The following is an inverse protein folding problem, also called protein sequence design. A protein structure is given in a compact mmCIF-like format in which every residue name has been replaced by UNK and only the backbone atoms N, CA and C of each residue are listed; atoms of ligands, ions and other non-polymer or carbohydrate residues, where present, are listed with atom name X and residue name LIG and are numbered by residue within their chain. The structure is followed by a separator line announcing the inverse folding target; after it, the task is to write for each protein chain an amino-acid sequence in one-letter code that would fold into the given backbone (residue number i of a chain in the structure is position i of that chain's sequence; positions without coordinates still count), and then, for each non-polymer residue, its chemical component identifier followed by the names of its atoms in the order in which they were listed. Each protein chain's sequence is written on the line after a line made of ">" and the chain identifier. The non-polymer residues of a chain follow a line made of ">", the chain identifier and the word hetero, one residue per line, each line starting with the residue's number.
data_IF_360916509118
#
_entry.id   IF_360916509118
#
_cell.length_a   1.000
_cell.length_b   1.000
_cell.length_c   1.000
_cell.angle_alpha   90.00
_cell.angle_beta   90.00
_cell.angle_gamma   90.00
#
_symmetry.space_group_name_H-M   'P 1'
#
loop_
_entity.id
_entity.type
_entity.pdbx_description
1 polymer ?
#
# COMPACT_ATOMS: atom_id res chain seq x y z
N UNK A 1 0.17 -43.30 -4.92
CA UNK A 1 -0.98 -42.63 -4.94
C UNK A 1 -0.57 -41.07 -5.29
N UNK A 2 -2.05 -41.26 -6.64
CA UNK A 2 -1.90 -39.99 -7.32
C UNK A 2 -3.09 -39.32 -6.91
N UNK A 3 -2.82 -37.89 -6.96
CA UNK A 3 -3.72 -36.94 -6.01
C UNK A 3 -4.49 -35.81 -7.09
N UNK A 4 -5.42 -35.54 -7.73
CA UNK A 4 -5.66 -34.45 -8.43
C UNK A 4 -6.27 -32.96 -7.57
N UNK A 5 -5.71 -31.87 -7.56
CA UNK A 5 -5.85 -30.60 -6.51
C UNK A 5 -6.47 -29.71 -7.22
N UNK A 6 -7.52 -29.57 -7.34
CA UNK A 6 -8.54 -28.60 -8.14
C UNK A 6 -8.78 -27.62 -7.64
N UNK A 7 -9.04 -26.78 -8.26
CA UNK A 7 -8.93 -25.23 -8.34
C UNK A 7 -8.98 -24.23 -9.15
N UNK A 8 -9.24 -22.87 -9.02
CA UNK A 8 -9.38 -21.81 -9.84
C UNK A 8 -7.60 -21.10 -9.91
N UNK A 9 -7.09 -20.84 -8.81
CA UNK A 9 -5.47 -20.40 -8.48
C UNK A 9 -5.64 -19.05 -9.09
N UNK A 10 -6.92 -17.98 -9.01
CA UNK A 10 -6.76 -17.19 -9.40
C UNK A 10 -6.97 -15.84 -8.51
N UNK A 11 -5.81 -14.97 -8.29
CA UNK A 11 -4.43 -14.91 -8.68
C UNK A 11 -3.87 -15.98 -8.14
N UNK A 12 -2.67 -16.76 -8.54
CA UNK A 12 -1.55 -17.67 -7.45
C UNK A 12 -0.90 -16.69 -6.59
N UNK A 13 -0.75 -17.52 -5.26
CA UNK A 13 -0.72 -16.66 -3.81
C UNK A 13 0.33 -18.01 -3.23
N UNK A 14 0.52 -17.63 -2.76
CA UNK A 14 1.85 -18.20 -1.46
C UNK A 14 0.76 -19.08 -0.79
N UNK A 15 -0.59 -19.05 -0.58
CA UNK A 15 -1.51 -20.07 -0.04
C UNK A 15 -1.63 -21.06 -0.68
N UNK A 16 -1.87 -21.29 -2.25
CA UNK A 16 -2.12 -21.84 -2.91
C UNK A 16 -0.54 -22.40 -3.21
N UNK A 17 0.86 -21.96 -3.00
CA UNK A 17 1.85 -22.78 -3.22
C UNK A 17 2.31 -23.83 -1.76
N UNK A 18 1.44 -23.30 -0.99
CA UNK A 18 2.01 -24.45 0.48
C UNK A 18 1.06 -24.93 0.30
N UNK A 19 -0.11 -24.94 -0.15
CA UNK A 19 -1.12 -26.48 0.03
C UNK A 19 -0.41 -26.80 -0.57
N UNK A 20 0.07 -26.55 -2.17
CA UNK A 20 0.36 -27.66 -3.36
C UNK A 20 1.77 -28.48 -2.62
N UNK A 21 2.71 -27.61 -1.82
CA UNK A 21 3.39 -28.41 -1.62
C UNK A 21 3.65 -29.28 -0.42
N UNK A 22 2.08 -29.02 0.25
CA UNK A 22 2.43 -30.39 1.69
C UNK A 22 1.37 -31.40 1.11
N UNK A 23 0.41 -31.51 0.03
CA UNK A 23 -0.36 -32.19 -0.32
C UNK A 23 0.99 -32.87 -1.61
N UNK A 24 2.14 -32.70 -2.05
CA UNK A 24 2.88 -33.28 -3.16
C UNK A 24 3.89 -33.91 -2.04
N UNK A 25 3.59 -33.79 -0.55
CA UNK A 25 4.68 -34.48 0.68
C UNK A 25 3.83 -35.64 1.07
N UNK A 26 2.75 -35.64 0.51
CA UNK A 26 1.44 -36.83 1.10
C UNK A 26 1.12 -37.83 -0.27
N UNK A 27 1.60 -37.58 -1.35
CA UNK A 27 1.10 -38.23 -2.27
C UNK A 27 2.02 -38.08 -3.42
N UNK A 28 2.52 -39.54 -3.66
CA UNK A 28 3.51 -40.19 -5.19
C UNK A 28 3.59 -38.92 -6.02
N UNK A 29 2.47 -38.70 -6.69
CA UNK A 29 2.29 -37.60 -8.12
C UNK A 29 1.20 -36.79 -7.51
N UNK A 30 0.82 -35.04 -8.01
CA UNK A 30 0.08 -34.54 -8.13
C UNK A 30 -0.33 -34.11 -8.95
N UNK A 31 -1.31 -34.17 -9.46
CA UNK A 31 -1.39 -32.90 -10.74
C UNK A 31 -2.43 -31.22 -10.25
N UNK A 32 -2.16 -30.79 -10.35
CA UNK A 32 -3.20 -29.51 -9.93
C UNK A 32 -3.45 -29.28 -11.21
N UNK A 33 -4.70 -29.11 -11.46
CA UNK A 33 -6.04 -29.23 -11.79
C UNK A 33 -6.54 -27.25 -11.76
N UNK A 34 -6.13 -26.21 -12.77
CA UNK A 34 -6.35 -25.28 -12.88
C UNK A 34 -8.18 -25.21 -13.68
N UNK A 35 -9.02 -25.02 -13.05
CA UNK A 35 -10.66 -25.03 -13.41
C UNK A 35 -10.81 -23.60 -14.09
N UNK A 36 -11.57 -23.67 -15.36
CA UNK A 36 -11.83 -22.70 -15.94
C UNK A 36 -13.23 -22.28 -15.65
N UNK A 37 -13.51 -20.99 -15.00
CA UNK A 37 -14.40 -20.20 -14.53
C UNK A 37 -14.60 -18.84 -14.33
N UNK A 38 -15.65 -17.76 -13.97
CA UNK A 38 -15.89 -16.79 -13.62
C UNK A 38 -15.72 -16.72 -11.99
N UNK A 39 -15.33 -15.56 -11.86
CA UNK A 39 -14.24 -14.11 -12.33
C UNK A 39 -13.29 -14.51 -12.91
N UNK A 40 -13.11 -13.95 -14.02
CA UNK A 40 -11.60 -14.06 -14.83
C UNK A 40 -10.92 -13.11 -14.36
N UNK A 41 -9.77 -13.24 -13.45
CA UNK A 41 -9.05 -12.18 -12.96
C UNK A 41 -7.95 -12.13 -14.25
N UNK A 42 -7.64 -13.44 -14.15
CA UNK A 42 -5.96 -13.41 -15.09
C UNK A 42 -6.09 -14.43 -16.28
N UNK A 43 -5.58 -14.02 -17.56
CA UNK A 43 -5.38 -15.13 -18.47
C UNK A 43 -4.81 -16.85 -17.53
N UNK A 44 -6.05 -18.16 -17.93
CA UNK A 44 -5.84 -19.22 -17.43
C UNK A 44 -4.13 -19.49 -17.71
N UNK A 45 -3.57 -19.25 -19.15
CA UNK A 45 -2.23 -19.49 -19.57
C UNK A 45 -1.14 -18.81 -18.81
N UNK A 46 -1.60 -17.69 -18.23
CA UNK A 46 -0.50 -17.05 -17.37
C UNK A 46 -0.46 -17.74 -15.75
N UNK A 47 -1.60 -18.00 -15.47
CA UNK A 47 -1.71 -18.95 -13.92
C UNK A 47 -1.16 -20.16 -14.32
N UNK A 48 -1.36 -21.03 -15.55
CA UNK A 48 -0.50 -22.54 -15.56
C UNK A 48 1.17 -22.14 -15.75
N UNK A 49 1.45 -21.06 -16.37
CA UNK A 49 2.85 -20.57 -16.41
C UNK A 49 3.29 -20.28 -15.31
N UNK A 50 3.05 -19.21 -14.41
CA UNK A 50 3.55 -19.05 -13.10
C UNK A 50 3.31 -20.48 -12.09
N UNK A 51 2.62 -21.12 -12.17
CA UNK A 51 2.63 -22.43 -10.99
C UNK A 51 3.64 -23.34 -11.99
N UNK A 52 3.61 -23.39 -13.21
CA UNK A 52 4.87 -24.46 -13.61
C UNK A 52 6.06 -24.12 -13.47
N UNK A 53 6.03 -22.29 -13.66
CA UNK A 53 7.48 -22.02 -13.14
C UNK A 53 8.32 -22.18 -11.82
N UNK A 54 6.99 -21.88 -10.61
CA UNK A 54 7.54 -22.18 -9.33
C UNK A 54 7.33 -23.48 -9.26
N UNK A 55 6.64 -24.65 -9.89
CA UNK A 55 7.40 -26.34 -9.63
C UNK A 55 8.26 -26.79 -10.27
N UNK A 56 8.90 -26.05 -11.19
CA UNK A 56 9.36 -26.80 -12.30
C UNK A 56 10.41 -27.58 -11.55
N UNK A 57 10.91 -27.40 -10.70
CA UNK A 57 11.78 -28.42 -9.67
C UNK A 57 11.17 -29.54 -9.04
N UNK A 58 9.98 -29.65 -8.78
CA UNK A 58 9.14 -30.66 -8.41
C UNK A 58 8.40 -31.32 -9.20
N UNK A 59 9.21 -32.53 -9.24
CA UNK A 59 9.26 -33.87 -10.44
C UNK A 59 8.10 -34.88 -10.69
N UNK A 60 6.89 -34.19 -9.18
CA UNK A 60 5.64 -34.87 -8.94
C UNK A 60 4.90 -33.94 -8.75
N UNK A 61 5.10 -32.87 -9.37
CA UNK A 61 4.13 -32.26 -9.42
C UNK A 61 3.91 -31.43 -11.10
N UNK A 62 2.43 -32.03 -11.66
CA UNK A 62 2.26 -31.79 -12.94
C UNK A 62 1.25 -30.35 -12.67
N UNK A 63 0.88 -29.88 -13.77
CA UNK A 63 -0.13 -28.37 -13.99
C UNK A 63 -0.54 -28.31 -14.85
N UNK A 64 -1.80 -28.87 -15.04
CA UNK A 64 -2.97 -28.73 -16.09
C UNK A 64 -4.20 -27.74 -16.41
N UNK A 65 -4.26 -27.76 -17.43
CA UNK A 65 -5.64 -26.70 -17.11
C UNK A 65 -7.49 -27.89 -18.02
N UNK A 66 -8.45 -27.75 -16.79
CA UNK A 66 -9.23 -28.50 -16.99
C UNK A 66 -10.64 -27.48 -17.46
N UNK A 67 -11.15 -27.55 -18.75
CA UNK A 67 -12.20 -26.76 -19.22
C UNK A 67 -13.80 -26.88 -18.47
N UNK A 68 -14.51 -25.97 -18.21
CA UNK A 68 -15.35 -26.22 -17.35
C UNK A 68 -15.27 -25.62 -15.97
N UNK A 69 -16.47 -25.83 -15.07
CA UNK A 69 -17.09 -25.95 -13.99
C UNK A 69 -17.13 -27.24 -13.12
N UNK A 70 -16.86 -27.46 -11.82
CA UNK A 70 -17.21 -28.89 -11.04
C UNK A 70 -18.54 -28.57 -10.54
N UNK A 71 -18.53 -27.73 -9.83
CA UNK A 71 -19.59 -26.90 -9.46
C UNK A 71 -20.75 -26.46 -10.63
N UNK A 72 -20.76 -26.05 -11.76
CA UNK A 72 -21.38 -25.63 -12.74
C UNK A 72 -21.71 -27.22 -13.97
N UNK A 73 -21.54 -28.37 -13.28
CA UNK A 73 -21.31 -29.88 -13.81
C UNK A 73 -20.63 -29.67 -15.51
N UNK A 74 -20.17 -28.88 -15.86
CA UNK A 74 -19.54 -29.15 -17.00
C UNK A 74 -17.87 -29.24 -17.36
N UNK A 75 -17.43 -29.48 -16.54
CA UNK A 75 -15.91 -30.25 -16.40
C UNK A 75 -15.75 -31.29 -16.62
N UNK A 76 -15.35 -32.10 -17.17
CA UNK A 76 -14.87 -34.11 -17.10
C UNK A 76 -13.97 -33.79 -16.79
N UNK A 77 -13.66 -34.63 -15.80
CA UNK A 77 -12.63 -35.05 -15.34
C UNK A 77 -12.40 -36.59 -15.32
N UNK A 78 -12.89 -37.50 -15.90
CA UNK A 78 -13.15 -38.54 -15.67
C UNK A 78 -12.08 -39.25 -16.78
N UNK A 79 -11.38 -38.54 -17.53
CA UNK A 79 -10.01 -38.90 -18.23
C UNK A 79 -9.02 -38.51 -17.91
N UNK A 80 -8.99 -38.51 -16.23
CA UNK A 80 -7.33 -37.56 -15.73
C UNK A 80 -6.85 -39.03 -15.03
N UNK A 81 -5.69 -39.18 -15.24
CA UNK A 81 -5.32 -40.66 -14.17
C UNK A 81 -4.91 -39.63 -12.92
N UNK A 82 -5.67 -40.12 -11.59
CA UNK A 82 -5.83 -39.60 -10.30
C UNK A 82 -6.33 -40.95 -9.06
N UNK A 83 -6.16 -41.25 -8.41
CA UNK A 83 -6.81 -41.93 -7.34
C UNK A 83 -7.71 -41.21 -6.49
N UNK A 84 -7.45 -40.16 -5.86
CA UNK A 84 -8.38 -39.33 -5.14
C UNK A 84 -8.52 -37.54 -5.70
N UNK A 85 -8.90 -37.31 -5.28
CA UNK A 85 -9.12 -35.65 -5.32
C UNK A 85 -9.23 -34.83 -3.96
N UNK A 86 -8.45 -33.74 -4.00
CA UNK A 86 -8.51 -32.79 -3.20
C UNK A 86 -8.67 -31.22 -3.50
N UNK A 87 -9.66 -30.92 -2.22
CA UNK A 87 -9.96 -29.55 -2.26
C UNK A 87 -10.29 -29.12 -1.12
N UNK A 88 -10.09 -27.75 -1.06
CA UNK A 88 -10.31 -27.03 0.10
C UNK A 88 -11.93 -26.56 0.18
N UNK A 89 -12.77 -26.85 -1.13
CA UNK A 89 -14.29 -26.58 -1.60
C UNK A 89 -15.34 -27.81 -1.08
N UNK A 90 -15.51 -28.02 0.64
CA UNK A 90 -16.43 -29.23 0.68
C UNK A 90 -17.56 -29.22 -0.20
N UNK A 91 -18.21 -28.45 -1.07
CA UNK A 91 -19.21 -28.39 -1.77
C UNK A 91 -18.87 -29.64 -3.04
N UNK A 92 -17.49 -28.97 -3.64
CA UNK A 92 -17.07 -29.72 -4.78
C UNK A 92 -16.63 -31.18 -4.19
N UNK A 93 -15.96 -31.79 -3.01
CA UNK A 93 -16.02 -32.65 -2.34
C UNK A 93 -17.26 -33.35 -2.58
N UNK A 94 -18.23 -32.67 -1.86
CA UNK A 94 -19.69 -33.47 -1.46
C UNK A 94 -20.43 -34.20 -3.49
N UNK A 95 -19.98 -33.40 -4.11
CA UNK A 95 -20.62 -33.52 -5.57
C UNK A 95 -19.64 -34.81 -6.30
N UNK A 96 -18.60 -34.78 -6.31
CA UNK A 96 -17.31 -35.68 -6.64
C UNK A 96 -17.30 -37.25 -6.07
N UNK A 97 -17.84 -37.02 -4.60
CA UNK A 97 -17.91 -38.34 -3.52
C UNK A 97 -19.63 -38.70 -4.24
N UNK A 98 -20.73 -38.00 -4.33
CA UNK A 98 -21.65 -38.47 -5.09
C UNK A 98 -21.74 -39.30 -6.69
N UNK A 99 -20.26 -38.82 -7.64
CA UNK A 99 -19.99 -39.24 -8.95
C UNK A 99 -19.26 -40.50 -8.63
N UNK A 100 -18.92 -40.90 -7.29
CA UNK A 100 -18.17 -41.93 -7.14
C UNK A 100 -16.57 -42.09 -6.92
N UNK A 101 -15.92 -40.94 -6.75
CA UNK A 101 -14.53 -40.55 -6.67
C UNK A 101 -14.42 -40.60 -5.13
N UNK A 102 -12.83 -40.97 -5.08
CA UNK A 102 -12.58 -41.14 -3.88
C UNK A 102 -11.98 -39.13 -3.60
N UNK A 103 -12.11 -38.90 -2.22
CA UNK A 103 -11.92 -37.28 -1.89
C UNK A 103 -11.59 -37.19 -0.54
N UNK A 104 -11.23 -36.11 -0.65
CA UNK A 104 -9.79 -35.74 0.50
C UNK A 104 -10.02 -34.40 0.84
N UNK A 105 -10.80 -33.68 1.83
CA UNK A 105 -10.93 -32.34 2.37
C UNK A 105 -9.40 -31.70 2.60
N UNK A 106 -8.92 -30.49 2.23
CA UNK A 106 -7.84 -30.34 2.10
C UNK A 106 -7.96 -28.48 3.01
N UNK A 107 -7.89 -28.03 3.98
CA UNK A 107 -7.88 -26.89 4.81
C UNK A 107 -6.93 -25.97 4.05
N UNK A 108 -8.06 -25.01 4.11
CA UNK A 108 -6.86 -23.65 3.78
C UNK A 108 -5.84 -23.18 4.57
N UNK A 109 -4.96 -22.75 3.94
CA UNK A 109 -3.93 -22.44 4.55
C UNK A 109 -4.34 -21.09 5.12
N UNK A 110 -4.36 -20.86 6.74
CA UNK A 110 -4.50 -18.96 7.25
C UNK A 110 -3.24 -18.43 7.31
N UNK A 111 -3.61 -17.45 7.03
CA UNK A 111 -2.58 -16.25 7.40
C UNK A 111 -2.61 -14.84 6.03
N UNK A 112 -1.80 -13.62 6.38
CA UNK A 112 -2.31 -12.22 6.22
C UNK A 112 -1.22 -12.67 4.71
N UNK A 113 -1.98 -12.51 3.23
CA UNK A 113 -1.62 -12.63 1.94
C UNK A 113 -1.92 -14.01 1.29
N UNK A 114 -2.77 -14.85 2.01
CA UNK A 114 -3.36 -16.46 1.86
C UNK A 114 -4.41 -16.41 1.26
N UNK A 115 -5.34 -15.23 0.85
CA UNK A 115 -6.45 -15.57 0.84
C UNK A 115 -6.68 -14.55 -0.97
N UNK A 116 -6.78 -15.77 -2.22
CA UNK A 116 -7.33 -15.22 -3.02
C UNK A 116 -8.99 -13.66 -3.04
N UNK A 117 -9.39 -13.96 -2.08
CA UNK A 117 -10.82 -13.18 -1.56
C UNK A 117 -10.03 -11.92 -1.40
N UNK A 118 -9.25 -11.75 -1.16
CA UNK A 118 -7.90 -10.90 -0.26
C UNK A 118 -7.89 -9.95 -1.73
N UNK A 119 -6.89 -10.66 -2.74
CA UNK A 119 -6.19 -10.19 -3.78
C UNK A 119 -7.40 -9.89 -4.63
N UNK A 120 -8.34 -10.66 -4.89
CA UNK A 120 -9.90 -10.08 -5.34
C UNK A 120 -10.18 -8.76 -5.50
N UNK A 121 -10.80 -8.55 -3.51
CA UNK A 121 -10.84 -7.19 -3.48
C UNK A 121 -9.78 -6.30 -3.71
N UNK A 122 -8.40 -6.51 -3.68
CA UNK A 122 -7.36 -5.38 -4.19
C UNK A 122 -7.35 -5.27 -5.83
N UNK A 123 -7.85 -5.95 -6.24
CA UNK A 123 -8.19 -6.30 -7.96
C UNK A 123 -9.33 -5.86 -8.28
N UNK A 124 -10.42 -6.16 -7.92
CA UNK A 124 -12.15 -5.41 -8.17
C UNK A 124 -11.83 -3.68 -7.87
N UNK A 125 -10.89 -3.42 -6.23
CA UNK A 125 -10.64 -1.89 -6.69
C UNK A 125 -9.94 -1.15 -7.38
N UNK A 126 -9.50 -1.75 -8.90
CA UNK A 126 -8.94 -1.20 -9.80
C UNK A 126 -9.21 -1.04 -10.74
N UNK A 127 -10.50 -2.39 -11.05
CA UNK A 127 -11.26 -2.29 -12.18
C UNK A 127 -12.73 -1.16 -12.49
N UNK A 128 -12.74 -0.02 -11.55
CA UNK A 128 -13.71 0.70 -12.00
C UNK A 128 -12.95 2.10 -12.43
N UNK A 129 -12.97 2.19 -13.77
CA UNK A 129 -12.81 3.03 -14.70
C UNK A 129 -11.15 4.26 -14.75
N UNK A 130 -10.36 3.71 -15.27
CA UNK A 130 -8.91 4.57 -15.08
C UNK A 130 -9.21 4.92 -16.37
N UNK A 131 -9.28 6.11 -16.77
CA UNK A 131 -8.23 7.64 -17.41
C UNK A 131 -7.49 7.95 -16.57
N UNK A 132 -6.20 7.75 -16.81
CA UNK A 132 -4.88 8.41 -16.82
C UNK A 132 -4.65 9.44 -15.32
N UNK A 133 -3.60 8.74 -14.54
CA UNK A 133 -1.80 9.21 -14.55
C UNK A 133 -1.18 8.31 -13.82
N UNK A 134 -0.46 7.33 -14.42
CA UNK A 134 0.79 6.70 -13.73
C UNK A 134 1.68 7.55 -13.05
N UNK A 135 1.65 8.68 -13.38
CA UNK A 135 3.11 9.69 -13.03
C UNK A 135 2.97 10.57 -11.64
N UNK A 136 2.13 10.46 -10.70
CA UNK A 136 1.24 10.84 -9.62
C UNK A 136 1.16 9.74 -8.31
N UNK A 137 1.77 8.89 -7.65
CA UNK A 137 1.56 8.08 -6.52
C UNK A 137 0.55 8.63 -5.60
N UNK A 138 -0.42 9.16 -6.02
CA UNK A 138 -0.85 9.79 -5.24
C UNK A 138 -3.08 9.87 -5.34
N UNK A 139 -3.93 9.28 -5.04
CA UNK A 139 -5.34 9.42 -5.25
C UNK A 139 -5.68 10.41 -4.76
N UNK A 140 -6.49 11.84 -5.46
CA UNK A 140 -6.95 13.01 -4.85
C UNK A 140 -8.47 12.83 -4.55
N UNK A 141 -8.94 12.69 -3.59
CA UNK A 141 -10.70 12.76 -3.32
C UNK A 141 -11.23 13.43 -2.66
N UNK A 142 -12.44 13.74 -2.67
CA UNK A 142 -13.16 14.62 -1.61
C UNK A 142 -13.96 13.61 -0.88
N UNK A 143 -13.96 13.29 0.58
CA UNK A 143 -14.62 12.53 1.57
C UNK A 143 -15.07 12.90 2.70
N UNK A 144 -15.82 12.26 3.13
CA UNK A 144 -17.15 12.78 4.66
C UNK A 144 -16.03 12.96 5.52
N UNK A 145 -16.15 14.40 6.36
CA UNK A 145 -14.95 14.79 7.05
C UNK A 145 -15.23 13.88 8.09
N UNK A 146 -16.44 13.34 8.45
CA UNK A 146 -16.81 11.91 9.64
C UNK A 146 -15.97 10.94 9.59
N UNK A 147 -15.36 10.62 8.35
CA UNK A 147 -14.49 9.35 8.13
C UNK A 147 -12.93 9.37 8.87
N UNK A 148 -12.88 10.99 8.80
CA UNK A 148 -11.59 11.31 9.06
C UNK A 148 -10.90 10.74 10.53
N UNK A 149 -9.81 10.73 10.77
CA UNK A 149 -9.06 9.93 11.60
C UNK A 149 -8.64 10.81 12.18
N UNK A 150 -8.53 11.63 13.12
CA UNK A 150 -7.17 12.71 13.69
C UNK A 150 -5.89 11.93 14.22
N UNK A 151 -4.77 12.21 14.22
CA UNK A 151 -3.29 11.83 14.60
C UNK A 151 -2.87 12.41 15.46
N UNK A 152 -2.69 13.91 15.67
CA UNK A 152 -1.98 14.91 16.20
C UNK A 152 -3.24 16.20 16.69
N UNK A 153 -2.81 16.17 17.85
CA UNK A 153 -3.32 17.52 18.13
C UNK A 153 -2.65 18.72 17.12
N UNK A 154 -3.27 20.14 17.43
CA UNK A 154 -2.83 21.06 16.59
C UNK A 154 -2.66 21.93 17.60
N UNK A 155 -1.34 22.83 17.36
CA UNK A 155 -1.06 24.29 17.90
C UNK A 155 -2.11 25.45 17.99
N UNK A 156 -2.59 25.93 19.20
CA UNK A 156 -3.98 26.79 19.15
C UNK A 156 -3.48 28.26 18.18
N UNK A 157 -2.27 28.78 18.71
CA UNK A 157 -1.91 29.94 17.59
C UNK A 157 -1.85 29.57 16.38
N UNK A 158 -0.98 28.38 15.74
CA UNK A 158 -0.71 28.38 14.32
C UNK A 158 -2.21 28.08 13.63
N UNK A 159 -3.13 27.09 14.31
CA UNK A 159 -4.04 27.06 14.05
C UNK A 159 -5.01 28.28 13.59
N UNK A 160 -5.00 29.63 14.46
CA UNK A 160 -5.87 30.94 14.22
C UNK A 160 -5.01 31.57 13.29
N UNK A 161 -3.66 30.93 12.93
CA UNK A 161 -2.72 31.74 11.45
C UNK A 161 -3.68 31.32 10.34
N UNK A 162 -3.51 29.82 10.29
CA UNK A 162 -4.21 28.64 9.00
C UNK A 162 -5.49 29.32 8.58
N UNK A 163 -6.39 29.20 9.89
CA UNK A 163 -7.89 29.97 9.97
C UNK A 163 -8.12 30.91 9.26
N UNK A 164 -6.70 32.40 9.54
CA UNK A 164 -7.12 33.63 8.74
C UNK A 164 -6.59 33.95 7.33
N UNK A 165 -5.68 32.66 6.85
CA UNK A 165 -5.12 32.15 5.67
C UNK A 165 -6.50 31.84 5.27
N UNK A 166 -7.00 30.83 5.76
CA UNK A 166 -8.16 30.06 4.34
C UNK A 166 -9.37 31.19 4.38
N UNK A 167 -9.51 31.66 5.65
CA UNK A 167 -11.21 32.35 5.79
C UNK A 167 -10.96 33.16 4.38
N UNK A 168 -9.17 33.86 3.88
CA UNK A 168 -8.89 35.09 3.79
C UNK A 168 -8.59 34.75 2.02
N UNK A 169 -8.15 33.70 1.54
CA UNK A 169 -8.00 33.10 0.38
C UNK A 169 -9.41 32.55 -0.13
N UNK A 170 -10.48 32.46 0.99
CA UNK A 170 -11.73 31.38 0.03
C UNK A 170 -11.29 30.13 -0.24
N UNK A 171 -10.08 29.71 -0.01
CA UNK A 171 -9.82 28.01 -0.62
C UNK A 171 -8.49 27.51 0.27
N UNK A 172 -8.68 26.42 -0.29
CA UNK A 172 -8.20 25.32 0.90
C UNK A 172 -6.92 24.70 0.33
N UNK A 173 -5.65 25.65 -0.21
CA UNK A 173 -4.96 25.31 -1.29
C UNK A 173 -3.98 23.99 -1.07
N UNK A 174 -3.83 23.00 -0.07
CA UNK A 174 -3.76 21.60 -0.39
C UNK A 174 -4.44 20.66 0.39
N UNK A 175 -4.49 19.36 -0.10
CA UNK A 175 -5.39 18.79 0.29
C UNK A 175 -4.96 18.16 1.67
N UNK A 176 -5.86 17.28 2.63
CA UNK A 176 -5.27 16.83 3.37
C UNK A 176 -4.76 15.51 3.32
N UNK A 177 -3.77 14.98 3.75
CA UNK A 177 -3.08 13.33 3.40
C UNK A 177 -3.36 12.67 4.11
N UNK A 178 -4.47 11.27 3.90
CA UNK A 178 -4.41 10.52 4.75
C UNK A 178 -4.30 9.00 4.24
N UNK A 179 -3.88 8.18 5.15
CA UNK A 179 -4.20 7.10 5.08
C UNK A 179 -5.27 6.04 4.27
N UNK A 180 -5.00 5.16 3.14
CA UNK A 180 -6.32 4.61 2.59
C UNK A 180 -6.89 3.64 3.32
N UNK A 181 -6.32 2.64 4.29
CA UNK A 181 -7.51 1.89 5.26
C UNK A 181 -8.25 2.47 6.27
N UNK A 182 -7.79 3.34 7.03
CA UNK A 182 -8.51 3.51 8.10
C UNK A 182 -8.60 4.93 8.24
N UNK A 183 -8.71 6.24 7.19
CA UNK A 183 -8.84 7.16 7.06
C UNK A 183 -7.98 8.38 7.96
N UNK A 184 -6.81 7.45 8.40
CA UNK A 184 -6.01 8.50 9.37
C UNK A 184 -5.50 9.66 8.48
N UNK A 185 -5.34 10.74 9.42
CA UNK A 185 -5.01 11.90 8.94
C UNK A 185 -3.58 11.81 9.09
N UNK A 186 -2.79 11.80 7.90
CA UNK A 186 -1.19 11.72 8.59
C UNK A 186 -0.67 13.10 8.26
N UNK A 187 -1.11 13.78 7.12
CA UNK A 187 -0.42 15.45 7.34
C UNK A 187 -1.87 16.09 7.40
N UNK A 188 -1.99 17.27 7.74
CA UNK A 188 -2.75 18.42 7.62
C UNK A 188 -3.84 18.52 8.57
N UNK A 189 -3.28 18.57 9.98
CA UNK A 189 -4.11 17.95 11.59
C UNK A 189 -4.56 19.52 11.54
N UNK A 190 -4.41 20.83 10.84
CA UNK A 190 -4.95 21.95 11.22
C UNK A 190 -5.47 22.46 10.15
N UNK A 191 -5.73 22.07 9.15
CA UNK A 191 -6.85 21.86 7.86
C UNK A 191 -7.97 20.87 8.15
N UNK A 192 -7.83 20.12 8.52
CA UNK A 192 -8.42 19.32 9.51
C UNK A 192 -9.53 19.87 10.38
N UNK A 193 -9.08 20.05 11.29
CA UNK A 193 -9.74 20.90 12.52
C UNK A 193 -10.42 22.17 11.98
N UNK A 194 -9.93 22.73 11.07
CA UNK A 194 -10.63 24.08 10.13
C UNK A 194 -11.74 23.46 9.69
N UNK A 195 -11.70 22.10 8.84
CA UNK A 195 -13.42 21.65 8.30
C UNK A 195 -13.85 21.41 9.17
N UNK A 196 -13.39 20.38 10.50
CA UNK A 196 -14.73 20.12 11.75
C UNK A 196 -15.28 22.01 12.25
N UNK A 197 -14.68 22.44 12.52
CA UNK A 197 -14.88 23.74 13.43
C UNK A 197 -15.74 24.80 12.38
N UNK A 198 -15.66 24.77 11.43
CA UNK A 198 -16.34 25.76 10.58
C UNK A 198 -18.00 24.69 9.73
N UNK A 199 -17.93 23.34 10.08
CA UNK A 199 -19.24 22.49 9.82
C UNK A 199 -19.15 21.60 8.43
N UNK A 200 -18.00 21.51 7.49
CA UNK A 200 -17.72 21.37 6.05
C UNK A 200 -17.59 19.88 6.46
N UNK A 201 -18.66 19.51 5.27
CA UNK A 201 -19.15 17.64 5.54
C UNK A 201 -17.99 16.95 5.03
N UNK A 202 -17.37 17.10 4.04
CA UNK A 202 -16.64 17.02 3.09
C UNK A 202 -15.23 17.71 3.58
N UNK A 203 -14.34 16.76 2.67
CA UNK A 203 -12.58 17.19 2.81
C UNK A 203 -12.16 16.88 1.55
N UNK A 204 -11.11 18.04 0.88
CA UNK A 204 -10.18 17.49 0.19
C UNK A 204 -8.84 16.72 0.69
N UNK A 205 -8.92 15.07 0.33
CA UNK A 205 -7.76 14.39 0.36
C UNK A 205 -7.09 14.10 -0.64
N UNK A 206 -5.55 13.22 0.13
CA UNK A 206 -5.16 12.70 -1.07
C UNK A 206 -4.87 11.27 -0.18
N UNK A 207 -5.41 10.31 -0.50
CA UNK A 207 -5.34 9.01 -0.45
C UNK A 207 -3.99 8.53 -0.94
N UNK A 208 -3.55 7.81 0.29
CA UNK A 208 -2.12 6.83 0.15
C UNK A 208 -2.25 5.63 0.74
N UNK A 209 -1.67 4.86 0.28
CA UNK A 209 -1.06 3.41 1.20
C UNK A 209 0.20 3.35 1.99
N UNK A 210 -0.51 3.29 3.08
CA UNK A 210 0.22 3.73 4.52
C UNK A 210 1.17 2.33 4.51
N UNK A 211 0.67 1.74 4.14
CA UNK A 211 1.57 0.17 4.80
C UNK A 211 2.37 -0.06 3.24
N UNK A 212 2.48 0.75 2.25
CA UNK A 212 3.51 0.98 1.51
C UNK A 212 4.81 1.25 1.90
N UNK A 213 5.96 0.81 1.76
CA UNK A 213 7.30 0.70 2.48
C UNK A 213 7.98 2.49 1.86
N UNK A 214 7.49 2.78 0.86
CA UNK A 214 7.80 3.64 0.16
C UNK A 214 7.97 5.45 0.99
N UNK A 215 6.47 5.33 1.76
CA UNK A 215 6.23 5.87 2.64
C UNK A 215 6.85 5.60 4.06
N UNK A 216 6.97 6.33 4.69
CA UNK A 216 7.30 6.39 6.37
C UNK A 216 7.41 6.95 7.17
N UNK A 217 7.73 7.10 8.40
CA UNK A 217 7.45 8.07 9.87
C UNK A 217 8.90 7.85 10.70
N UNK A 218 9.26 9.23 10.99
CA UNK A 218 10.24 9.44 11.68
C UNK A 218 9.36 10.96 12.92
N UNK A 219 10.31 11.16 13.80
CA UNK A 219 10.16 11.96 15.02
C UNK A 219 10.84 13.53 14.36
N UNK A 220 12.00 13.03 13.56
CA UNK A 220 12.61 14.20 13.17
C UNK A 220 12.83 14.13 11.41
N UNK A 221 12.92 15.96 10.96
CA UNK A 221 12.86 15.51 9.65
C UNK A 221 14.35 14.74 8.88
N UNK A 222 15.57 14.86 9.89
CA UNK A 222 16.76 14.24 9.65
C UNK A 222 16.44 12.50 9.32
N UNK A 223 15.19 11.63 9.87
CA UNK A 223 14.69 10.44 9.58
C UNK A 223 14.52 10.17 8.37
N UNK A 224 14.37 11.44 7.35
CA UNK A 224 14.14 11.01 6.37
C UNK A 224 15.33 9.98 5.38
N UNK A 225 16.92 10.17 5.74
CA UNK A 225 17.64 10.30 5.16
C UNK A 225 18.43 9.36 6.18
N UNK A 226 18.37 8.89 7.32
CA UNK A 226 19.64 8.85 8.32
C UNK A 226 18.91 7.99 10.08
N UNK A 227 19.20 7.12 9.74
CA UNK A 227 18.57 6.38 11.32
C UNK A 227 19.23 6.47 12.26
N UNK A 228 18.89 6.85 13.71
CA UNK A 228 19.48 7.12 14.89
C UNK A 228 18.80 6.43 16.20
N UNK A 229 19.24 6.80 17.29
CA UNK A 229 19.19 6.16 18.37
C UNK A 229 17.70 6.71 18.91
N UNK A 230 17.39 7.94 18.88
CA UNK A 230 16.19 8.70 19.14
C UNK A 230 14.96 8.35 17.76
N UNK A 231 15.18 7.75 16.76
CA UNK A 231 14.01 6.96 16.02
C UNK A 231 13.24 6.42 16.69
N UNK A 232 12.47 6.57 17.27
CA UNK A 232 11.23 5.60 18.53
C UNK A 232 9.63 5.61 17.34
N UNK A 233 9.27 6.24 16.65
CA UNK A 233 7.75 5.88 16.16
C UNK A 233 7.80 5.35 14.97
N UNK A 234 6.83 4.45 14.94
CA UNK A 234 6.35 3.35 14.02
C UNK A 234 5.33 3.42 13.27
N UNK A 235 4.88 2.74 12.11
CA UNK A 235 3.68 2.79 11.65
C UNK A 235 3.01 1.88 12.55
N UNK A 236 2.82 0.96 12.84
CA UNK A 236 2.20 0.42 14.00
C UNK A 236 1.80 1.48 15.20
N UNK A 237 2.20 2.00 15.55
CA UNK A 237 1.92 3.07 17.00
C UNK A 237 1.18 3.87 16.36
N UNK A 238 1.49 4.48 14.83
CA UNK A 238 0.63 5.65 14.06
C UNK A 238 -0.66 4.98 13.89
N UNK A 239 -0.99 4.16 13.85
CA UNK A 239 -1.98 3.08 13.07
C UNK A 239 -3.15 3.05 14.56
N UNK A 240 -2.19 2.42 15.61
CA UNK A 240 -3.11 2.15 16.77
C UNK A 240 -3.35 3.26 17.49
N UNK A 241 -2.53 4.54 17.78
CA UNK A 241 -2.94 6.11 18.13
C UNK A 241 -4.07 6.21 17.95
N UNK A 242 -4.01 6.62 16.68
CA UNK A 242 -5.23 6.89 15.34
C UNK A 242 -6.86 5.92 15.57
N UNK A 243 -6.56 4.97 15.62
CA UNK A 243 -7.51 4.35 15.87
C UNK A 243 -8.19 4.45 17.53
N UNK A 244 -7.25 4.07 18.41
CA UNK A 244 -7.65 4.31 19.80
C UNK A 244 -7.95 5.72 20.23
N UNK A 245 -8.00 7.14 19.65
CA UNK A 245 -8.19 8.55 19.81
C UNK A 245 -7.13 9.05 21.00
N UNK A 246 -6.11 8.31 20.68
CA UNK A 246 -4.76 8.89 21.31
C UNK A 246 -3.99 9.62 21.07
N UNK A 247 -4.83 10.98 20.40
CA UNK A 247 -3.50 11.63 19.99
C UNK A 247 -2.25 12.25 20.21
N UNK A 248 -1.24 12.11 19.37
CA UNK A 248 -0.22 12.67 19.67
C UNK A 248 -0.17 14.33 19.59
N UNK A 249 0.99 14.47 20.72
CA UNK A 249 1.03 16.32 20.52
C UNK A 249 1.81 16.43 19.29
N UNK A 250 1.21 18.30 19.02
CA UNK A 250 1.35 18.34 17.66
C UNK A 250 2.87 18.36 17.21
N UNK A 251 2.84 18.01 15.88
CA UNK A 251 4.29 17.95 15.29
C UNK A 251 5.31 16.91 16.13
N UNK A 252 4.47 16.08 16.69
CA UNK A 252 4.95 14.86 17.07
C UNK A 252 5.60 13.44 15.93
N UNK A 253 5.21 13.54 14.67
CA UNK A 253 5.46 12.80 13.63
C UNK A 253 5.82 13.58 12.50
N UNK A 254 6.61 12.74 11.41
CA UNK A 254 6.97 13.22 10.50
C UNK A 254 7.34 12.29 9.57
N UNK A 255 5.84 12.65 8.58
CA UNK A 255 5.82 11.66 7.57
C UNK A 255 6.35 12.08 6.09
N UNK A 256 6.92 10.86 5.43
CA UNK A 256 7.47 11.00 4.45
C UNK A 256 7.34 10.30 3.23
N UNK A 257 6.48 10.95 2.29
CA UNK A 257 5.98 10.42 1.22
C UNK A 257 7.06 10.48 -0.24
N UNK A 258 6.48 9.69 -0.98
CA UNK A 258 7.24 9.26 -2.28
C UNK A 258 7.04 10.65 -3.24
N UNK A 259 6.49 11.25 -2.90
CA UNK A 259 6.33 12.24 -3.88
C UNK A 259 6.42 13.39 -3.48
N UNK A 260 6.09 15.10 -3.83
CA UNK A 260 6.22 16.41 -3.71
C UNK A 260 4.53 16.51 -3.39
N UNK A 261 4.65 17.50 -2.46
CA UNK A 261 3.34 17.98 -2.15
C UNK A 261 2.86 18.99 -2.74
N UNK A 262 2.17 18.52 -3.72
CA UNK A 262 1.30 19.84 -4.61
C UNK A 262 -0.14 20.37 -4.20
N UNK A 263 0.22 22.04 -4.69
CA UNK A 263 -1.01 22.43 -4.36
C UNK A 263 -2.74 21.87 -5.35
N UNK A 264 -3.47 21.72 -4.43
CA UNK A 264 -4.52 21.24 -5.50
C UNK A 264 -5.84 22.53 -4.42
N UNK A 265 -6.09 23.32 -4.82
CA UNK A 265 -7.06 24.47 -4.61
C UNK A 265 -8.35 23.56 -4.70
N UNK A 266 -8.90 23.91 -3.59
CA UNK A 266 -10.27 23.62 -3.71
C UNK A 266 -10.93 24.95 -2.91
N UNK A 267 -12.18 25.63 -3.43
CA UNK A 267 -12.71 26.40 -3.49
C UNK A 267 -14.02 26.49 -1.79
N UNK A 268 -13.78 26.65 -1.08
CA UNK A 268 -14.71 26.54 0.01
C UNK A 268 -15.99 26.32 -0.18
N UNK A 269 -16.42 27.50 -1.07
CA UNK A 269 -17.93 27.51 -1.72
C UNK A 269 -18.43 26.13 -2.16
N UNK A 270 -17.52 25.48 -2.93
CA UNK A 270 -18.13 24.22 -3.38
C UNK A 270 -17.90 23.25 -2.28
N UNK A 271 -17.67 23.18 -1.00
CA UNK A 271 -17.71 21.85 0.23
C UNK A 271 -19.21 22.46 0.58
N UNK A 272 -19.82 21.42 0.74
CA UNK A 272 -21.36 21.50 1.69
C UNK A 272 -20.98 21.94 3.02
N UNK A 273 -22.22 22.96 3.78
CA UNK A 273 -21.62 22.93 5.12
C UNK A 273 -22.99 22.22 6.11
N UNK A 274 -22.43 21.52 6.97
CA UNK A 274 -22.97 21.66 8.61
C UNK A 274 -23.15 22.39 9.47
N UNK A 275 -24.00 22.06 10.90
CA UNK A 275 -23.65 23.17 11.64
C UNK A 275 -21.86 22.59 11.74
N UNK A 276 -21.41 23.68 12.91
CA UNK A 276 -19.67 24.10 13.29
C UNK A 276 -20.01 22.90 14.54
N UNK A 277 -18.54 22.79 14.49
CA UNK A 277 -18.07 21.29 15.36
C UNK A 277 -17.31 22.04 16.62
N UNK A 278 -17.41 20.96 17.66
CA UNK A 278 -16.85 21.73 18.75
C UNK A 278 -14.99 20.96 18.52
N UNK A 279 -14.29 21.48 18.45
CA UNK A 279 -12.74 21.06 18.35
C UNK A 279 -11.94 21.25 19.30
N UNK A 280 -12.28 21.28 20.92
CA UNK A 280 -11.47 21.80 21.80
C UNK A 280 -10.79 20.49 22.24
N UNK A 281 -11.08 19.38 21.92
CA UNK A 281 -10.31 17.81 22.14
C UNK A 281 -9.18 17.70 20.69
N UNK A 282 -8.97 18.52 19.96
CA UNK A 282 -8.27 18.55 18.87
C UNK A 282 -7.33 19.54 19.39
N UNK A 283 -7.51 20.75 20.10
CA UNK A 283 -6.37 22.27 20.51
C UNK A 283 -5.31 21.41 21.61
N UNK A 284 -4.25 21.73 21.22
CA UNK A 284 -3.35 21.18 22.44
C UNK A 284 -3.08 22.32 23.70
N UNK A 285 -2.88 22.32 24.55
CA UNK A 285 -2.75 22.45 26.11
C UNK A 285 -1.41 23.10 26.11
N UNK A 286 -1.38 24.13 25.55
CA UNK A 286 0.31 25.30 25.18
C UNK A 286 0.17 26.17 25.39
N UNK A 287 1.40 27.22 25.74
CA UNK A 287 1.29 28.85 26.10
C UNK A 287 1.88 29.48 24.05
N UNK A 288 1.55 30.35 23.99
CA UNK A 288 2.70 30.94 22.64
C UNK A 288 3.84 30.78 23.09
N UNK A 289 4.32 30.59 24.14
CA UNK A 289 5.97 30.66 24.15
C UNK A 289 6.36 29.43 24.07
N UNK A 290 5.35 28.46 24.11
CA UNK A 290 5.88 26.70 24.22
C UNK A 290 5.72 26.98 22.07
N UNK A 291 4.61 27.78 21.80
CA UNK A 291 4.69 27.08 20.27
C UNK A 291 5.89 27.72 19.60
N UNK A 292 6.32 29.45 19.98
CA UNK A 292 7.58 29.58 19.16
C UNK A 292 8.46 29.24 19.44
N UNK A 293 9.16 28.36 20.78
CA UNK A 293 9.58 27.34 20.88
C UNK A 293 10.13 25.75 20.20
N UNK A 294 8.68 25.49 19.79
CA UNK A 294 8.14 23.95 18.82
C UNK A 294 8.83 24.85 17.38
N UNK A 295 8.25 25.81 17.17
CA UNK A 295 8.25 26.78 15.75
C UNK A 295 10.16 26.56 15.84
N UNK A 296 11.01 27.15 16.60
CA UNK A 296 12.60 27.15 16.29
C UNK A 296 12.72 26.07 16.20
N UNK A 297 12.55 24.92 16.77
CA UNK A 297 13.01 23.61 17.02
C UNK A 297 13.15 23.09 15.87
N UNK A 298 11.49 23.33 15.17
CA UNK A 298 11.44 22.60 13.71
C UNK A 298 12.31 23.24 12.57
N UNK A 299 12.50 24.70 12.80
CA UNK A 299 13.91 25.48 11.88
C UNK A 299 15.14 24.92 12.33
N UNK A 300 15.21 24.46 12.92
CA UNK A 300 16.41 23.57 13.28
C UNK A 300 16.46 22.44 12.99
N UNK A 301 15.55 21.67 12.93
CA UNK A 301 15.86 20.21 12.08
C UNK A 301 15.31 20.65 10.82
N UNK A 302 14.87 21.38 10.11
CA UNK A 302 15.47 21.82 8.60
C UNK A 302 16.45 22.13 8.17
N UNK A 303 17.41 22.96 8.98
CA UNK A 303 18.69 23.37 9.14
C UNK A 303 19.51 22.17 8.77
N UNK A 304 19.38 21.04 9.67
CA UNK A 304 19.60 19.97 9.77
C UNK A 304 19.46 19.21 8.42
N UNK A 305 18.45 19.08 8.29
CA UNK A 305 17.61 18.31 7.08
C UNK A 305 18.62 19.01 6.01
N UNK A 306 18.76 20.24 5.33
CA UNK A 306 19.65 20.97 4.78
C UNK A 306 20.92 20.37 4.41
N UNK A 307 21.35 20.43 5.41
CA UNK A 307 22.75 19.98 5.60
C UNK A 307 23.46 18.68 5.25
N UNK A 308 22.41 17.60 6.03
CA UNK A 308 22.47 16.32 5.07
C UNK A 308 22.21 16.77 3.56
N UNK A 309 21.52 16.90 3.12
CA UNK A 309 21.10 16.97 1.34
C UNK A 309 22.69 17.00 0.76
N UNK A 310 23.01 18.16 1.46
CA UNK A 310 24.40 19.51 0.90
C UNK A 310 25.12 17.80 1.01
N UNK A 311 25.31 17.26 1.85
CA UNK A 311 26.35 16.11 2.39
C UNK A 311 26.03 15.21 0.85
N UNK A 312 24.90 14.67 0.62
CA UNK A 312 24.71 13.82 -0.82
C UNK A 312 25.16 14.75 -1.73
N UNK A 313 24.73 15.85 -1.64
CA UNK A 313 25.26 16.66 -3.31
C UNK A 313 26.68 16.42 -3.43
N UNK A 314 27.70 16.86 -1.89
CA UNK A 314 29.12 16.62 -2.29
C UNK A 314 29.42 14.95 -2.84
N UNK A 315 28.85 14.48 -2.67
CA UNK A 315 29.13 13.09 -2.71
C UNK A 315 28.86 12.53 -4.11
N UNK A 316 27.90 13.11 -4.81
CA UNK A 316 27.44 13.04 -5.86
C UNK A 316 27.70 13.75 -6.91
N UNK A 317 28.83 15.05 -6.42
CA UNK A 317 29.53 15.61 -7.29
C UNK A 317 30.75 15.36 -8.05
N UNK A 318 31.16 14.46 -6.73
CA UNK A 318 32.57 13.74 -6.32
C UNK A 318 32.51 12.87 -7.53
N UNK A 319 31.62 11.93 -7.48
CA UNK A 319 31.56 10.88 -8.61
C UNK A 319 31.22 11.12 -9.80
N UNK A 320 30.30 12.63 -10.20
CA UNK A 320 30.53 13.08 -11.38
C UNK A 320 31.68 13.67 -11.70
N UNK A 321 32.85 14.08 -11.25
CA UNK A 321 33.86 14.64 -11.25
C UNK A 321 34.86 13.36 -12.00
N UNK A 322 34.75 12.22 -11.10
CA UNK A 322 35.79 11.04 -10.95
C UNK A 322 35.55 10.59 -12.64
N UNK A 323 34.00 10.40 -12.97
CA UNK A 323 33.52 9.75 -14.15
C UNK A 323 34.07 10.99 -15.45
N UNK A 324 34.10 11.95 -15.26
CA UNK A 324 34.12 13.08 -16.52
C UNK A 324 35.54 13.36 -16.71
N UNK A 325 36.88 12.50 -14.76
CA UNK A 325 38.04 12.41 -15.55
C UNK A 325 38.37 10.73 -16.40
N UNK A 326 37.52 10.30 -15.66
CA UNK A 326 37.77 8.77 -16.54
C UNK A 326 37.34 8.77 -18.09
N UNK A 327 36.05 9.59 -18.56
CA UNK A 327 35.87 9.67 -20.03
C UNK A 327 36.93 10.52 -20.70
N UNK A 328 37.61 11.60 -20.08
CA UNK A 328 39.10 12.34 -21.15
C UNK A 328 40.01 11.31 -20.92
N UNK A 329 40.29 10.49 -20.17
CA UNK A 329 41.56 9.46 -20.29
C UNK A 329 41.32 8.36 -21.56
N UNK A 330 39.56 7.63 -21.34
CA UNK A 330 39.67 6.86 -22.24
C UNK A 330 39.46 7.53 -23.66
N UNK A 331 38.74 8.57 -23.64
CA UNK A 331 39.08 9.28 -25.04
C UNK A 331 40.26 9.44 -25.56
N UNK A 332 41.50 9.94 -24.58
CA UNK A 332 42.83 10.30 -25.27
C UNK A 332 43.11 8.46 -25.62
N UNK A 333 42.99 7.29 -25.12
CA UNK A 333 43.53 6.14 -25.51
C UNK A 333 43.24 5.58 -26.97
N UNK A 334 41.94 6.20 -27.53
CA UNK A 334 40.97 5.61 -28.50
C UNK A 334 41.99 6.83 -30.19
N UNK A 335 42.41 8.04 -29.30
CA UNK A 335 42.95 8.98 -30.31
C UNK A 335 44.41 8.47 -30.70
N UNK A 336 45.00 7.70 -29.43
CA UNK A 336 46.22 7.08 -29.78
C UNK A 336 46.10 5.48 -30.54
N UNK A 337 45.38 5.10 -30.06
CA UNK A 337 45.59 3.51 -31.34
C UNK A 337 44.69 4.33 -32.99
N UNK A 338 44.53 5.44 -33.28
CA UNK A 338 44.08 5.77 -34.77
C UNK A 338 45.20 6.24 -34.87
N UNK A 339 46.22 6.55 -34.75
CA UNK A 339 47.29 7.08 -35.06
C UNK A 339 48.37 6.40 -35.31
N UNK A 340 48.39 4.70 -34.82
CA UNK A 340 49.35 3.81 -35.47
C UNK A 340 48.25 2.88 -36.41
#
# INVERSE_FOLDING_TARGET
>A
MRAIFLGKFQPPHLGHIRTILKISKEFDFVTVGITMGEPKVMEYKDVKRILQEVFEANKNILVETIEGTIEGGTSNIDNLDFDVVVSGNQKVLDILQRRGYRVKFQSRTEGKGYSGSEIRSLIESKSSTYIENRTQGYNFKILPTVLLKPLELVYPSHFRNIEKLILKDGVMKRPIIIDARYNIVLDGSHRYAFLLKYGYKYAPVIVVNYEDDSIFVGNHLKHRYLVDENFVISKSEVVSRALNENLFRARTTRHFFPFRKIDYPVCLEQLEKAEPRNIDYLIENCTLADEIEADKQYISELDEELSIVNEYIKEQNGVKEYLSYQVVEMEKEISNTKKV
#
